data_IF_279998876276
#
_entry.id   IF_279998876276
#
_cell.length_a   1.000
_cell.length_b   1.000
_cell.length_c   1.000
_cell.angle_alpha   90.00
_cell.angle_beta   90.00
_cell.angle_gamma   90.00
#
_symmetry.space_group_name_H-M   'P 1'
#
loop_
_entity.id
_entity.type
_entity.pdbx_description
1 polymer ?
#
# COMPACT_ATOMS: atom_id res chain seq x y z
N UNK A 1 8.85 -0.89 16.33
CA UNK A 1 8.91 0.12 15.64
C UNK A 1 7.51 1.15 15.91
N UNK A 2 7.11 2.45 15.92
CA UNK A 2 6.27 3.01 16.51
C UNK A 2 5.37 3.15 14.69
N UNK A 3 4.10 2.96 14.39
CA UNK A 3 3.73 2.88 13.10
C UNK A 3 2.86 4.09 12.93
N UNK A 4 2.77 4.92 14.00
CA UNK A 4 1.79 5.82 14.06
C UNK A 4 0.08 5.49 13.85
N UNK A 5 -0.30 4.34 14.33
CA UNK A 5 -1.17 3.62 14.39
C UNK A 5 -1.64 3.77 15.87
N UNK A 6 -3.11 4.88 15.79
CA UNK A 6 -4.40 4.29 17.36
C UNK A 6 -4.40 2.96 17.37
N UNK A 7 -3.69 2.63 19.11
CA UNK A 7 -3.83 1.62 19.54
C UNK A 7 -5.60 1.27 19.66
N UNK A 8 -6.33 1.91 19.97
CA UNK A 8 -7.57 1.79 19.78
C UNK A 8 -8.16 0.67 18.71
N UNK A 9 -8.43 1.62 17.67
CA UNK A 9 -8.38 1.15 16.03
C UNK A 9 -8.02 0.07 15.79
N UNK A 10 -6.70 -0.05 16.13
CA UNK A 10 -5.57 -1.32 16.12
C UNK A 10 -6.29 -2.25 17.03
N UNK A 11 -6.72 -2.17 17.86
CA UNK A 11 -7.23 -3.36 18.92
C UNK A 11 -8.50 -3.71 18.21
N UNK A 12 -9.29 -3.02 17.59
CA UNK A 12 -10.78 -3.44 17.21
C UNK A 12 -10.90 -4.49 16.28
N UNK A 13 -9.79 -5.25 15.73
CA UNK A 13 -9.72 -6.18 15.15
C UNK A 13 -9.89 -7.92 15.74
N UNK A 14 -11.16 -8.46 15.89
CA UNK A 14 -10.74 -9.67 16.54
C UNK A 14 -10.38 -10.72 15.61
N UNK A 15 -9.86 -10.88 14.63
CA UNK A 15 -9.49 -12.20 14.09
C UNK A 15 -10.32 -12.79 12.93
N UNK A 16 -11.65 -12.83 13.22
CA UNK A 16 -12.78 -13.72 12.92
C UNK A 16 -12.59 -14.41 11.49
N UNK A 17 -12.11 -13.09 10.05
CA UNK A 17 -11.87 -13.47 9.20
C UNK A 17 -13.06 -13.63 8.29
N UNK A 18 -14.16 -12.87 9.00
CA UNK A 18 -14.87 -12.58 7.67
C UNK A 18 -14.10 -11.39 6.18
N UNK A 19 -13.60 -10.85 6.39
CA UNK A 19 -12.44 -9.94 5.42
C UNK A 19 -11.82 -10.92 4.74
N UNK A 20 -11.39 -11.97 4.81
CA UNK A 20 -10.82 -12.72 4.01
C UNK A 20 -11.65 -13.09 2.34
N UNK A 21 -12.52 -13.56 2.33
CA UNK A 21 -13.14 -13.05 0.80
C UNK A 21 -13.13 -12.29 0.22
N UNK A 22 -13.33 -11.09 1.11
CA UNK A 22 -13.12 -9.71 0.07
C UNK A 22 -11.62 -9.42 -0.60
N UNK A 23 -10.93 -9.83 0.44
CA UNK A 23 -9.59 -9.36 0.27
C UNK A 23 -9.06 -9.99 -1.30
N UNK A 24 -8.91 -9.11 -2.81
CA UNK A 24 -8.30 -9.31 -3.62
C UNK A 24 -6.75 -10.17 -3.49
N UNK A 25 -5.50 -9.78 -2.59
CA UNK A 25 -4.71 -10.05 -2.19
C UNK A 25 -4.80 -11.58 -2.08
N UNK A 26 -5.44 -11.81 -0.85
CA UNK A 26 -5.59 -13.15 -0.30
C UNK A 26 -6.55 -14.03 -1.08
N UNK A 27 -7.27 -13.58 -2.22
CA UNK A 27 -8.05 -14.62 -3.04
C UNK A 27 -7.21 -14.70 -4.13
N UNK A 28 -5.73 -14.30 -4.34
CA UNK A 28 -4.95 -15.29 -5.27
C UNK A 28 -3.81 -15.67 -4.85
N UNK A 29 -3.54 -15.30 -3.96
CA UNK A 29 -2.63 -16.14 -3.00
C UNK A 29 -2.89 -17.53 -2.10
N UNK A 30 -3.96 -16.97 -1.52
CA UNK A 30 -4.16 -17.72 0.08
C UNK A 30 -3.44 -17.53 0.92
N UNK A 31 -2.30 -16.65 0.44
CA UNK A 31 -1.48 -16.09 2.11
C UNK A 31 -1.88 -15.90 3.08
N UNK A 32 -1.88 -16.15 4.55
CA UNK A 32 -2.91 -15.40 5.72
C UNK A 32 -1.79 -14.43 5.95
N UNK A 33 -0.56 -14.01 5.85
CA UNK A 33 0.24 -12.72 5.83
C UNK A 33 -0.23 -11.56 5.03
N UNK A 34 -0.90 -12.13 3.75
CA UNK A 34 -1.31 -11.17 2.64
C UNK A 34 -3.06 -10.84 2.66
N UNK A 35 -3.29 -11.58 4.09
CA UNK A 35 -4.68 -11.13 4.16
C UNK A 35 -4.94 -10.08 4.99
N UNK A 36 -6.35 -9.38 5.05
CA UNK A 36 -6.54 -8.17 5.80
C UNK A 36 -5.99 -7.97 7.21
N UNK A 37 -7.00 -9.43 8.25
CA UNK A 37 -6.42 -9.95 9.67
C UNK A 37 -4.76 -10.12 9.84
N UNK A 38 -4.55 -10.44 9.06
CA UNK A 38 -2.77 -11.08 8.58
C UNK A 38 -1.99 -9.85 8.57
N UNK A 39 -2.52 -9.08 8.08
CA UNK A 39 -1.52 -7.30 8.13
C UNK A 39 -1.68 -6.85 9.19
N UNK A 40 -2.98 -6.94 9.73
CA UNK A 40 -2.91 -6.12 11.24
C UNK A 40 -2.61 -6.86 12.42
N UNK A 41 -2.41 -8.16 12.15
CA UNK A 41 -1.47 -8.99 13.25
C UNK A 41 0.02 -8.85 13.42
N UNK A 42 0.26 -8.61 11.98
CA UNK A 42 1.60 -8.08 11.66
C UNK A 42 2.20 -6.71 12.06
N UNK A 43 0.85 -5.48 11.79
CA UNK A 43 1.54 -4.35 12.30
C UNK A 43 1.29 -4.20 13.97
N UNK A 44 0.06 -4.81 14.85
CA UNK A 44 0.36 -5.50 16.34
C UNK A 44 1.96 -5.95 16.82
N UNK A 45 2.44 -6.90 16.21
CA UNK A 45 3.61 -7.04 16.51
C UNK A 45 4.37 -6.09 16.08
N UNK A 46 4.68 -5.64 15.53
CA UNK A 46 5.24 -3.99 14.92
C UNK A 46 5.63 -3.20 16.14
N UNK A 47 4.25 -2.70 16.57
CA UNK A 47 3.66 -1.73 16.95
C UNK A 47 3.92 -2.28 18.75
N UNK A 48 2.97 -3.04 19.40
CA UNK A 48 3.06 -3.48 20.25
C UNK A 48 4.16 -4.54 21.16
N UNK A 49 4.41 -5.16 20.34
CA UNK A 49 5.47 -6.56 20.36
C UNK A 49 7.59 -6.25 20.25
N UNK A 50 7.05 -4.83 19.31
CA UNK A 50 8.39 -4.07 19.48
C UNK A 50 9.46 -5.73 18.00
N UNK A 51 8.44 -6.19 17.84
CA UNK A 51 9.26 -7.23 16.44
C UNK A 51 9.78 -6.35 15.44
N UNK A 52 11.38 -6.55 15.04
CA UNK A 52 11.40 -5.69 13.83
C UNK A 52 10.26 -5.29 12.40
N UNK A 53 10.44 -4.83 11.66
CA UNK A 53 9.63 -4.79 10.70
C UNK A 53 10.60 -4.81 9.22
N UNK A 54 10.90 -6.32 9.13
CA UNK A 54 11.21 -7.70 8.21
C UNK A 54 10.64 -7.17 6.93
N UNK A 55 11.44 -7.84 5.92
CA UNK A 55 10.75 -7.87 4.78
C UNK A 55 9.69 -8.30 4.15
N UNK A 56 9.50 -9.13 5.07
CA UNK A 56 8.11 -10.02 4.99
C UNK A 56 6.37 -9.02 5.22
N UNK A 57 7.10 -8.33 6.19
CA UNK A 57 6.30 -7.45 6.92
C UNK A 57 5.75 -6.13 5.64
N UNK A 58 6.93 -5.61 5.39
CA UNK A 58 6.86 -4.91 4.25
C UNK A 58 6.46 -5.20 2.86
N UNK A 59 6.12 -6.62 2.26
CA UNK A 59 5.84 -6.72 1.55
C UNK A 59 4.39 -7.18 1.29
N UNK A 60 4.26 -7.52 2.59
CA UNK A 60 2.32 -7.62 3.16
C UNK A 60 1.71 -6.18 2.97
N UNK A 61 2.59 -4.91 3.00
CA UNK A 61 1.55 -4.11 3.68
C UNK A 61 2.01 -3.31 1.97
N UNK A 62 3.18 -3.83 0.98
CA UNK A 62 3.08 -3.01 -0.18
C UNK A 62 2.17 -3.62 -1.36
N UNK A 63 1.78 -5.14 -1.26
CA UNK A 63 0.73 -6.06 -1.59
C UNK A 63 -0.47 -5.55 -1.25
N UNK A 64 -1.12 -4.73 -0.58
CA UNK A 64 -2.16 -4.23 -0.18
C UNK A 64 -2.34 -3.27 -1.61
N UNK A 65 -3.47 -3.71 -1.87
CA UNK A 65 -4.22 -2.33 -3.10
C UNK A 65 -5.12 -1.36 -2.59
N UNK A 66 -5.12 -1.36 -1.60
CA UNK A 66 -6.06 -0.62 -0.66
C UNK A 66 -7.37 -0.13 -1.42
N UNK A 67 -8.07 -1.55 -1.59
CA UNK A 67 -9.44 -1.33 -1.89
C UNK A 67 -10.62 -1.23 -1.09
N UNK A 68 -10.61 -0.87 0.67
CA UNK A 68 -10.92 -1.30 1.26
C UNK A 68 -12.28 -2.33 1.19
N UNK A 69 -12.47 -3.09 0.64
CA UNK A 69 -13.40 -4.19 0.57
C UNK A 69 -13.54 -4.56 2.16
N UNK A 70 -11.90 -4.98 3.04
CA UNK A 70 -12.11 -5.42 4.14
C UNK A 70 -13.32 -4.72 4.66
N UNK A 71 -13.34 -3.17 5.22
CA UNK A 71 -13.79 -2.16 5.83
C UNK A 71 -15.18 -2.82 6.20
N UNK A 72 -16.24 -3.03 4.89
CA UNK A 72 -17.52 -2.93 4.77
C UNK A 72 -17.78 -4.56 4.97
N UNK A 73 -17.02 -5.61 5.15
CA UNK A 73 -17.56 -6.60 5.38
C UNK A 73 -16.93 -7.34 6.91
N UNK A 74 -16.46 -6.11 7.52
CA UNK A 74 -15.94 -6.12 9.01
C UNK A 74 -17.14 -5.73 9.86
N UNK A 75 -17.32 -6.59 10.66
CA UNK A 75 -18.72 -6.58 11.61
C UNK A 75 -18.17 -5.66 12.99
N UNK A 76 -17.13 -6.10 13.03
CA UNK A 76 -16.17 -4.98 14.37
C UNK A 76 -15.73 -4.05 13.87
N UNK A 77 -16.11 -3.19 12.64
CA UNK A 77 -15.79 -2.00 11.83
C UNK A 77 -14.66 -1.04 11.96
N UNK A 78 -13.05 -2.78 11.90
CA UNK A 78 -12.11 -2.32 11.64
C UNK A 78 -12.10 -1.16 10.87
N UNK A 79 -11.30 -0.25 10.79
CA UNK A 79 -10.98 1.48 10.02
C UNK A 79 -9.54 0.78 9.15
N UNK A 80 -9.76 -0.15 8.53
CA UNK A 80 -8.42 -0.78 8.03
C UNK A 80 -7.65 0.40 6.83
N UNK A 81 -8.15 1.26 6.33
CA UNK A 81 -7.57 2.61 5.81
C UNK A 81 -6.87 3.10 6.84
N UNK A 82 -6.82 3.84 7.90
CA UNK A 82 -6.99 3.94 8.91
C UNK A 82 -5.42 3.47 9.63
N UNK A 83 -4.98 2.03 9.47
CA UNK A 83 -4.41 1.69 9.94
C UNK A 83 -3.35 1.45 8.83
N UNK A 84 -3.31 1.26 7.65
CA UNK A 84 -2.29 0.57 6.57
C UNK A 84 -1.89 1.88 6.19
N UNK A 85 -2.51 3.06 5.96
CA UNK A 85 -1.73 4.74 5.52
C UNK A 85 -0.48 5.17 6.66
N UNK A 86 -1.07 5.30 7.83
CA UNK A 86 0.28 5.65 8.68
C UNK A 86 1.58 4.63 8.57
N UNK A 87 1.11 3.38 8.73
CA UNK A 87 2.19 2.08 8.54
C UNK A 87 2.96 2.08 7.21
N UNK A 88 2.48 2.27 6.47
CA UNK A 88 3.49 2.46 4.96
C UNK A 88 4.05 4.15 4.45
N UNK A 89 3.53 5.04 5.79
CA UNK A 89 3.95 6.22 6.18
C UNK A 89 5.79 5.73 6.90
N UNK A 90 5.42 5.23 7.65
CA UNK A 90 6.20 4.99 9.15
C UNK A 90 7.40 3.98 8.14
N UNK A 91 7.02 2.94 7.21
CA UNK A 91 7.44 2.42 6.54
C UNK A 91 8.71 3.32 5.18
N UNK A 92 7.91 4.17 4.82
CA UNK A 92 8.66 5.11 3.84
C UNK A 92 9.89 6.29 4.37
N UNK A 93 9.16 6.42 5.80
CA UNK A 93 10.45 7.11 5.99
C UNK A 93 11.49 6.94 7.01
N UNK A 94 11.27 5.48 7.01
CA UNK A 94 12.45 4.17 7.86
C UNK A 94 12.53 4.56 9.87
N UNK A 95 13.15 3.48 10.28
CA UNK A 95 13.13 3.40 11.52
C UNK A 95 13.18 4.88 12.52
N UNK A 96 12.70 5.39 13.46
CA UNK A 96 13.38 6.31 14.21
C UNK A 96 14.78 5.74 14.35
N UNK A 97 15.60 6.87 14.30
CA UNK A 97 17.24 7.06 14.57
C UNK A 97 17.75 6.89 13.23
N UNK A 98 17.11 7.49 12.21
CA UNK A 98 17.65 8.15 11.09
C UNK A 98 18.22 6.84 10.01
N UNK A 99 17.59 5.60 10.15
CA UNK A 99 17.75 4.08 9.52
C UNK A 99 17.48 4.86 7.64
N UNK A 100 17.60 3.98 6.67
CA UNK A 100 17.13 4.15 5.16
C UNK A 100 15.69 3.58 4.89
N UNK A 101 14.91 4.12 4.74
CA UNK A 101 13.99 4.09 4.52
C UNK A 101 13.33 2.49 4.05
N UNK A 102 12.78 1.84 4.37
CA UNK A 102 12.62 0.68 4.55
C UNK A 102 11.74 0.17 3.15
N UNK A 103 10.82 0.80 2.96
CA UNK A 103 10.12 0.96 1.28
C UNK A 103 10.30 1.65 0.44
N UNK A 104 11.26 2.32 -0.23
CA UNK A 104 11.92 2.85 -1.34
C UNK A 104 11.25 2.72 -2.66
N UNK A 105 10.88 3.63 -3.50
CA UNK A 105 10.73 3.27 -4.57
C UNK A 105 11.74 3.60 -5.40
N UNK A 106 12.09 2.79 -6.52
CA UNK A 106 13.46 2.75 -7.47
C UNK A 106 13.22 4.14 -7.89
N UNK A 107 14.38 5.06 -8.33
CA UNK A 107 15.01 6.15 -8.33
C UNK A 107 14.03 6.54 -9.96
N UNK A 108 13.54 5.70 -10.72
CA UNK A 108 12.65 6.51 -11.98
C UNK A 108 11.37 6.22 -11.58
N UNK A 109 11.11 5.92 -10.58
CA UNK A 109 9.34 6.17 -10.28
C UNK A 109 9.28 6.94 -9.33
N UNK A 110 10.44 7.46 -8.48
CA UNK A 110 10.30 8.79 -8.00
C UNK A 110 10.49 10.10 -8.89
N UNK A 111 11.72 9.80 -9.89
CA UNK A 111 11.61 10.79 -11.04
C UNK A 111 9.75 11.06 -11.52
N UNK A 112 9.71 9.87 -11.93
CA UNK A 112 8.07 9.95 -12.74
C UNK A 112 6.93 10.48 -11.86
N UNK A 113 7.38 10.10 -10.58
CA UNK A 113 6.12 10.78 -9.43
C UNK A 113 6.49 12.13 -9.20
N UNK A 114 7.53 12.90 -9.12
CA UNK A 114 8.13 14.17 -9.30
C UNK A 114 7.93 15.05 -10.34
N UNK A 115 7.65 14.03 -11.29
CA UNK A 115 6.84 15.05 -12.63
C UNK A 115 5.55 15.22 -12.50
N UNK A 116 4.58 14.30 -12.11
CA UNK A 116 3.55 14.77 -11.47
C UNK A 116 2.67 16.08 -11.18
N UNK A 117 3.81 16.09 -10.06
CA UNK A 117 3.62 17.21 -9.38
C UNK A 117 3.27 18.42 -10.15
N UNK A 118 3.76 18.27 -11.42
CA UNK A 118 4.14 19.76 -12.49
C UNK A 118 2.71 18.96 -13.45
N UNK A 119 1.49 19.81 -13.50
CA UNK A 119 0.02 19.38 -13.88
C UNK A 119 0.47 19.98 -15.44
N UNK A 120 0.69 21.08 -15.83
CA UNK A 120 1.30 21.79 -17.22
C UNK A 120 2.20 20.68 -17.76
N UNK A 121 2.93 20.29 -17.58
CA UNK A 121 4.16 19.23 -17.90
C UNK A 121 3.14 17.54 -18.41
N UNK A 122 2.58 17.28 -17.59
CA UNK A 122 1.76 16.09 -17.48
C UNK A 122 0.49 16.24 -18.58
N UNK A 123 -0.17 17.55 -19.10
CA UNK A 123 -1.17 17.57 -19.50
C UNK A 123 -0.76 18.25 -21.18
N UNK A 124 0.48 18.70 -21.07
CA UNK A 124 1.37 18.97 -22.07
C UNK A 124 1.68 17.32 -22.87
N UNK A 125 2.19 17.03 -21.93
CA UNK A 125 3.07 15.48 -21.70
C UNK A 125 1.49 14.68 -22.60
N UNK A 126 0.44 14.24 -22.21
CA UNK A 126 -0.38 13.22 -22.98
C UNK A 126 -1.51 14.14 -24.08
N UNK A 127 -1.21 15.16 -24.07
CA UNK A 127 -1.57 15.79 -25.61
C UNK A 127 -1.01 15.74 -26.24
N UNK A 128 0.71 15.62 -26.52
CA UNK A 128 1.43 15.52 -27.51
C UNK A 128 0.81 13.70 -27.55
N UNK A 129 0.86 12.75 -26.87
CA UNK A 129 0.94 11.47 -26.51
C UNK A 129 -0.68 11.20 -27.56
N UNK A 130 -1.43 12.07 -27.03
CA UNK A 130 -2.64 11.75 -27.74
C UNK A 130 -2.71 12.24 -29.70
N UNK A 131 -2.09 13.06 -29.67
CA UNK A 131 -1.67 13.53 -30.74
C UNK A 131 -1.09 12.31 -31.60
N UNK A 132 0.15 12.07 -31.09
CA UNK A 132 1.36 11.04 -31.65
C UNK A 132 0.49 9.63 -31.83
N UNK A 133 -0.77 9.37 -30.98
CA UNK A 133 -1.60 8.08 -31.04
C UNK A 133 -2.52 8.52 -32.28
N UNK A 134 -3.04 9.33 -32.40
CA UNK A 134 -3.79 9.54 -33.64
C UNK A 134 -2.93 9.73 -34.81
N UNK A 135 -2.00 10.35 -34.43
CA UNK A 135 -1.20 9.93 -36.00
C UNK A 135 -0.16 8.69 -36.70
N UNK A 136 -0.52 7.60 -35.82
CA UNK A 136 0.05 6.12 -35.54
C UNK A 136 1.58 6.09 -35.69
N UNK A 137 2.35 7.47 -34.51
CA UNK A 137 3.52 7.15 -34.95
C UNK A 137 3.84 6.52 -33.52
N UNK A 138 2.95 5.57 -32.18
CA UNK A 138 3.26 4.86 -31.43
C UNK A 138 2.72 3.25 -31.27
N UNK A 139 3.88 2.44 -31.87
CA UNK A 139 3.70 1.53 -31.54
C UNK A 139 3.13 0.83 -30.76
N UNK A 140 2.20 -0.51 -31.79
CA UNK A 140 0.86 -0.90 -30.56
C UNK A 140 1.32 -1.78 -29.85
N UNK A 141 2.47 -1.92 -29.91
CA UNK A 141 3.10 -2.98 -27.93
C UNK A 141 3.34 -1.90 -26.63
N UNK A 142 2.66 -0.84 -26.87
CA UNK A 142 2.48 0.21 -26.03
C UNK A 142 1.37 0.43 -25.83
N UNK A 143 0.13 -0.25 -26.25
CA UNK A 143 -1.40 0.71 -26.13
C UNK A 143 -1.92 -0.90 -25.63
N UNK A 144 -1.17 -2.06 -24.76
CA UNK A 144 -1.77 -3.32 -24.82
C UNK A 144 -1.33 -3.32 -22.88
#
# INVERSE_FOLDING_TARGET
MDLGIRDDELATCVSCGLCLPHCPTYRVTGEEALSPRGRVAAMRQVQWDGVPADASFVTSLETCVQCRGCETACPSGVPFGHLIEPARQALAEGPPGGGPPLARPPLPARLALRALRWHRLVTAGSSVLGVAQRLRLVPARVSR
#
